data_IF_997402189297
#
_entry.id   IF_997402189297
#
_cell.length_a   1.000
_cell.length_b   1.000
_cell.length_c   1.000
_cell.angle_alpha   90.00
_cell.angle_beta   90.00
_cell.angle_gamma   90.00
#
_symmetry.space_group_name_H-M   'P 1'
#
loop_
_entity.id
_entity.type
_entity.pdbx_description
1 polymer ?
#
# COMPACT_ATOMS: atom_id res chain seq x y z
N UNK A 1 28.97 -79.79 20.31
CA UNK A 1 30.26 -79.20 20.94
C UNK A 1 30.72 -78.27 20.46
N UNK A 2 30.79 -77.20 21.10
CA UNK A 2 30.78 -75.70 20.85
C UNK A 2 32.87 -75.59 20.33
N UNK A 3 32.86 -74.92 19.25
CA UNK A 3 34.32 -74.69 19.19
C UNK A 3 34.94 -73.98 19.55
N UNK A 4 35.88 -74.19 20.23
CA UNK A 4 36.79 -73.32 21.00
C UNK A 4 37.64 -71.60 20.34
N UNK A 5 37.01 -71.88 18.67
CA UNK A 5 38.16 -70.77 18.27
C UNK A 5 36.56 -70.19 17.41
N UNK A 6 35.33 -70.62 17.47
CA UNK A 6 34.66 -69.57 17.15
C UNK A 6 33.34 -69.81 18.37
N UNK A 7 33.36 -69.02 19.04
CA UNK A 7 32.37 -68.21 20.58
C UNK A 7 31.68 -67.53 19.38
N UNK A 8 29.87 -68.14 19.35
CA UNK A 8 28.73 -67.77 19.00
C UNK A 8 28.31 -66.79 19.80
N UNK A 9 27.93 -67.43 20.81
CA UNK A 9 27.21 -66.35 22.00
C UNK A 9 28.48 -65.27 22.17
N UNK A 10 29.86 -65.23 22.01
CA UNK A 10 30.31 -63.97 22.21
C UNK A 10 30.40 -62.96 21.67
N UNK A 11 30.00 -63.48 20.02
CA UNK A 11 29.40 -63.19 18.81
C UNK A 11 28.51 -61.82 18.58
N UNK A 12 27.26 -63.09 19.49
CA UNK A 12 26.25 -62.31 19.70
C UNK A 12 25.90 -61.04 20.24
N UNK A 13 26.70 -61.41 22.14
CA UNK A 13 26.75 -60.67 22.75
C UNK A 13 27.68 -59.05 21.98
N UNK A 14 28.63 -59.35 21.78
CA UNK A 14 29.51 -58.19 20.61
C UNK A 14 28.42 -57.55 20.51
N UNK A 15 27.58 -58.07 18.75
CA UNK A 15 26.30 -57.33 18.25
C UNK A 15 25.39 -56.88 18.61
N UNK A 16 24.92 -57.32 19.80
CA UNK A 16 24.50 -56.95 20.80
C UNK A 16 24.46 -55.55 21.47
N UNK A 17 25.53 -55.53 22.15
CA UNK A 17 26.40 -53.97 22.75
C UNK A 17 26.80 -53.45 21.60
N UNK A 18 27.49 -53.48 20.40
CA UNK A 18 27.07 -52.60 19.36
C UNK A 18 26.14 -52.08 18.93
N UNK A 19 25.08 -52.31 19.09
CA UNK A 19 23.81 -51.87 18.68
C UNK A 19 23.01 -51.07 19.74
N UNK A 20 23.53 -51.46 21.08
CA UNK A 20 22.94 -51.03 22.26
C UNK A 20 23.69 -49.39 21.97
N UNK A 21 25.11 -49.39 22.32
CA UNK A 21 25.47 -48.30 22.04
C UNK A 21 25.54 -47.17 20.74
N UNK A 22 25.11 -48.38 19.53
CA UNK A 22 24.37 -47.24 18.28
C UNK A 22 23.15 -46.47 18.84
N UNK A 23 22.22 -47.25 19.22
CA UNK A 23 21.11 -46.39 20.06
C UNK A 23 21.41 -45.76 21.16
N UNK A 24 21.98 -45.65 21.91
CA UNK A 24 22.49 -45.01 23.37
C UNK A 24 22.66 -43.46 22.16
N UNK A 25 24.16 -43.40 21.32
CA UNK A 25 24.41 -42.15 20.88
C UNK A 25 23.20 -41.33 20.13
N UNK A 26 21.87 -42.60 19.58
CA UNK A 26 20.65 -41.68 18.69
C UNK A 26 19.86 -41.13 19.86
N UNK A 27 19.75 -41.77 21.19
CA UNK A 27 19.00 -41.29 22.20
C UNK A 27 19.46 -39.92 22.63
N UNK A 28 21.26 -40.36 23.01
CA UNK A 28 21.96 -38.83 23.39
C UNK A 28 21.53 -37.43 22.56
N UNK A 29 21.73 -37.93 20.92
CA UNK A 29 21.42 -36.87 20.36
C UNK A 29 20.00 -36.51 19.92
N UNK A 30 18.92 -37.02 20.04
CA UNK A 30 17.43 -36.67 20.13
C UNK A 30 17.28 -35.93 21.68
N UNK A 31 18.00 -36.62 22.89
CA UNK A 31 17.69 -35.54 23.78
C UNK A 31 18.63 -34.10 23.58
N UNK A 32 19.70 -34.33 23.44
CA UNK A 32 20.56 -32.83 22.82
C UNK A 32 19.40 -32.30 22.47
N UNK A 33 19.05 -32.71 20.91
CA UNK A 33 18.61 -31.72 20.18
C UNK A 33 17.04 -31.30 20.19
N UNK A 34 16.48 -32.48 21.55
CA UNK A 34 15.28 -32.33 21.19
C UNK A 34 13.87 -32.78 20.02
N UNK A 35 14.53 -33.25 18.75
CA UNK A 35 14.36 -33.32 17.72
C UNK A 35 14.58 -35.07 17.52
N UNK A 36 14.10 -35.88 17.22
CA UNK A 36 13.33 -37.38 16.90
C UNK A 36 14.86 -37.27 15.42
N UNK A 37 14.83 -36.72 14.23
CA UNK A 37 15.22 -36.22 13.69
C UNK A 37 15.60 -34.87 13.02
N UNK A 38 16.65 -34.78 13.55
CA UNK A 38 17.51 -33.41 13.83
C UNK A 38 18.52 -32.90 12.05
N UNK A 39 18.95 -34.26 11.35
CA UNK A 39 19.76 -34.04 10.08
C UNK A 39 18.80 -34.85 9.23
N UNK A 40 18.96 -34.62 7.87
CA UNK A 40 18.70 -35.86 6.72
C UNK A 40 19.32 -36.70 6.71
N UNK A 41 20.47 -36.88 7.59
CA UNK A 41 21.29 -38.74 7.88
C UNK A 41 20.18 -39.11 8.58
N UNK A 42 19.58 -38.87 9.50
CA UNK A 42 18.52 -39.55 10.69
C UNK A 42 17.39 -40.22 9.94
N UNK A 43 16.98 -39.17 8.91
CA UNK A 43 15.67 -39.90 7.76
C UNK A 43 15.55 -38.45 6.78
N UNK A 44 15.98 -38.30 5.89
CA UNK A 44 16.12 -37.82 4.24
C UNK A 44 14.55 -37.31 3.90
N UNK A 45 13.61 -38.12 4.28
CA UNK A 45 12.05 -38.06 3.92
C UNK A 45 11.30 -36.90 4.92
N UNK A 46 11.51 -37.48 6.35
CA UNK A 46 10.64 -36.76 7.48
C UNK A 46 11.62 -35.30 7.80
N UNK A 47 13.19 -35.27 7.33
CA UNK A 47 13.46 -34.03 7.76
C UNK A 47 13.50 -32.92 6.15
N UNK A 48 12.79 -33.57 5.57
CA UNK A 48 12.79 -32.26 4.05
C UNK A 48 11.28 -32.46 4.39
N UNK A 49 9.98 -33.00 4.65
CA UNK A 49 8.72 -33.10 5.08
C UNK A 49 9.61 -31.69 6.58
N UNK A 50 9.60 -31.95 7.40
CA UNK A 50 9.77 -31.14 8.60
C UNK A 50 10.28 -29.85 8.35
N UNK A 51 11.48 -29.77 7.19
CA UNK A 51 11.93 -28.50 7.08
C UNK A 51 11.15 -27.75 6.44
N UNK A 52 10.02 -28.30 5.54
CA UNK A 52 8.97 -27.25 4.85
C UNK A 52 8.36 -27.11 5.39
N UNK A 53 7.51 -27.83 6.79
CA UNK A 53 6.70 -27.56 7.27
C UNK A 53 7.12 -26.47 8.20
N UNK A 54 8.21 -26.14 8.72
CA UNK A 54 8.94 -25.18 9.83
C UNK A 54 8.79 -23.91 8.72
N UNK A 55 9.58 -23.79 7.56
CA UNK A 55 9.21 -22.89 6.71
C UNK A 55 7.83 -22.50 6.38
N UNK A 56 6.83 -23.46 6.45
CA UNK A 56 5.92 -22.28 5.69
C UNK A 56 4.75 -22.37 7.51
N UNK A 57 4.88 -22.67 8.22
CA UNK A 57 4.82 -22.05 9.48
C UNK A 57 5.64 -20.23 9.86
N UNK A 58 6.68 -20.51 9.53
CA UNK A 58 7.20 -19.12 9.47
C UNK A 58 6.83 -18.03 8.62
N UNK A 59 6.71 -18.92 7.44
CA UNK A 59 5.55 -18.02 6.70
C UNK A 59 4.48 -17.49 6.81
N UNK A 60 4.10 -17.93 7.86
CA UNK A 60 2.63 -17.67 8.26
C UNK A 60 2.46 -17.04 9.28
N UNK A 61 3.48 -17.11 10.11
CA UNK A 61 4.02 -15.88 11.14
C UNK A 61 3.94 -14.58 10.36
N UNK A 62 4.90 -14.40 8.96
CA UNK A 62 4.91 -13.10 8.71
C UNK A 62 3.78 -12.75 8.02
N UNK A 63 2.78 -13.64 7.33
CA UNK A 63 1.74 -12.89 7.12
C UNK A 63 0.96 -12.69 7.97
N UNK A 64 0.55 -13.01 9.09
CA UNK A 64 0.08 -12.51 10.28
C UNK A 64 0.77 -11.23 10.75
N UNK A 65 1.57 -11.20 10.46
CA UNK A 65 2.52 -9.82 11.08
C UNK A 65 2.28 -8.24 10.05
N UNK A 66 1.85 -9.32 8.63
CA UNK A 66 1.49 -8.30 7.88
C UNK A 66 0.05 -7.68 7.67
N UNK A 67 -0.83 -8.95 8.16
CA UNK A 67 -2.20 -8.48 8.08
C UNK A 67 -2.76 -7.52 9.49
N UNK A 68 -1.87 -7.55 10.35
CA UNK A 68 -1.90 -6.54 11.69
C UNK A 68 -1.07 -5.75 11.39
N UNK A 69 -0.04 -5.36 10.43
CA UNK A 69 0.34 -4.21 10.21
C UNK A 69 -0.76 -3.45 9.32
N UNK A 70 -1.17 -4.60 7.67
CA UNK A 70 -2.18 -3.90 6.97
C UNK A 70 -3.47 -3.03 8.00
N UNK A 71 -3.89 -3.86 8.92
CA UNK A 71 -4.71 -4.12 9.99
C UNK A 71 -5.11 -2.50 10.84
N UNK A 72 -3.68 -2.00 11.20
CA UNK A 72 -3.47 -1.41 11.60
C UNK A 72 -3.44 0.28 10.91
N UNK A 73 -2.83 -0.04 9.84
CA UNK A 73 -2.65 1.21 8.98
C UNK A 73 -4.30 1.41 8.33
N UNK A 74 -4.90 0.73 8.44
CA UNK A 74 -6.44 0.80 7.51
C UNK A 74 -7.37 1.45 9.01
N UNK A 75 -6.94 1.08 10.20
CA UNK A 75 -8.02 1.29 11.71
C UNK A 75 -7.39 3.00 11.42
N UNK A 76 -5.79 3.49 11.40
CA UNK A 76 -5.34 4.95 11.49
C UNK A 76 -5.96 5.86 10.50
N UNK A 77 -6.07 4.80 9.39
CA UNK A 77 -7.06 5.90 7.79
C UNK A 77 -8.45 6.05 8.32
N UNK A 78 -8.80 4.94 8.71
CA UNK A 78 -10.54 4.90 8.89
C UNK A 78 -10.56 6.14 9.97
N UNK A 79 -9.85 6.05 11.01
CA UNK A 79 -9.99 6.67 12.21
C UNK A 79 -9.89 8.46 12.33
N UNK A 80 -8.97 8.50 11.03
CA UNK A 80 -8.76 9.89 10.11
C UNK A 80 -9.94 10.62 9.55
N UNK A 81 -10.36 9.65 8.87
CA UNK A 81 -11.18 9.42 7.79
C UNK A 81 -12.76 10.38 8.52
N UNK A 82 -12.73 9.41 10.00
CA UNK A 82 -14.27 9.86 10.85
C UNK A 82 -13.76 11.37 11.17
N UNK A 83 -12.89 11.83 11.53
CA UNK A 83 -12.54 12.93 12.05
C UNK A 83 -13.01 13.89 11.08
N UNK A 84 -12.22 13.98 10.13
CA UNK A 84 -12.71 14.45 8.65
C UNK A 84 -14.00 14.79 8.19
N UNK A 85 -14.67 13.84 8.28
CA UNK A 85 -15.95 14.01 8.38
C UNK A 85 -16.53 14.85 9.24
N UNK A 86 -16.53 14.44 10.35
CA UNK A 86 -16.87 15.15 11.55
C UNK A 86 -16.77 16.99 11.16
N UNK A 87 -15.83 17.22 11.12
CA UNK A 87 -15.08 18.76 10.41
C UNK A 87 -15.65 19.10 8.92
N UNK A 88 -15.79 18.13 7.85
CA UNK A 88 -16.51 18.97 6.78
C UNK A 88 -18.16 18.94 7.29
N UNK A 89 -18.55 18.17 8.13
CA UNK A 89 -19.94 18.70 8.53
C UNK A 89 -19.85 19.79 9.17
N UNK A 90 -18.91 20.16 10.00
CA UNK A 90 -18.85 21.46 10.80
C UNK A 90 -18.35 22.45 9.60
N UNK A 91 -17.89 22.57 8.82
CA UNK A 91 -17.53 23.72 7.63
C UNK A 91 -18.88 23.62 6.64
N UNK A 92 -19.74 22.53 6.76
CA UNK A 92 -21.03 22.87 5.76
C UNK A 92 -22.03 23.75 6.34
N UNK A 93 -21.94 23.40 8.10
CA UNK A 93 -22.75 23.96 8.58
C UNK A 93 -22.79 25.62 8.77
N UNK A 94 -21.07 25.44 8.61
CA UNK A 94 -20.87 27.36 8.61
C UNK A 94 -21.00 28.04 7.68
N UNK A 95 -20.85 27.35 6.68
CA UNK A 95 -21.20 27.64 5.19
C UNK A 95 -22.91 28.20 5.00
N UNK A 96 -23.89 26.91 5.38
CA UNK A 96 -25.37 27.30 5.37
C UNK A 96 -25.53 28.78 6.21
N UNK A 97 -24.72 28.52 7.63
CA UNK A 97 -24.92 29.98 8.05
C UNK A 97 -24.55 31.08 7.72
N UNK A 98 -23.41 30.77 7.15
CA UNK A 98 -22.88 32.17 6.06
C UNK A 98 -23.77 32.96 4.79
N UNK A 99 -24.78 32.15 4.59
CA UNK A 99 -25.76 32.68 3.71
C UNK A 99 -26.98 33.57 4.08
N UNK A 100 -27.23 33.86 5.54
CA UNK A 100 -27.82 34.34 6.33
C UNK A 100 -26.97 35.99 6.32
N UNK A 101 -28.66 36.82 5.90
CA UNK A 101 -27.60 38.48 5.75
C UNK A 101 -27.45 38.97 7.03
N UNK A 102 -27.64 38.57 8.28
CA UNK A 102 -27.11 39.35 9.00
C UNK A 102 -26.20 38.48 10.05
N UNK A 103 -24.80 38.26 9.32
CA UNK A 103 -23.56 37.40 9.87
C UNK A 103 -22.81 38.21 9.34
N UNK A 104 -21.45 38.09 10.59
CA UNK A 104 -20.20 38.42 10.10
C UNK A 104 -19.34 37.36 8.70
N UNK A 105 -19.72 37.68 7.81
CA UNK A 105 -18.97 36.60 7.12
C UNK A 105 -17.04 36.31 7.15
N UNK A 106 -16.93 37.64 7.58
CA UNK A 106 -15.10 37.51 7.11
C UNK A 106 -15.16 36.40 8.79
N UNK A 107 -16.23 36.72 9.82
CA UNK A 107 -15.64 35.78 10.95
C UNK A 107 -15.74 34.11 10.79
N UNK A 108 -16.87 33.83 9.65
CA UNK A 108 -17.15 32.66 9.43
C UNK A 108 -16.01 31.88 8.33
N UNK A 109 -15.72 32.73 7.58
CA UNK A 109 -14.80 32.54 6.91
C UNK A 109 -13.58 32.08 7.55
N UNK A 110 -12.80 32.99 8.42
CA UNK A 110 -11.64 32.07 9.15
C UNK A 110 -12.03 31.24 10.28
N UNK A 111 -13.36 31.07 10.75
CA UNK A 111 -13.76 29.87 11.81
C UNK A 111 -13.35 28.42 10.58
N UNK A 112 -13.98 28.82 8.83
CA UNK A 112 -13.86 27.76 7.89
C UNK A 112 -12.06 27.35 7.76
N UNK A 113 -11.45 28.43 7.30
CA UNK A 113 -9.92 28.44 6.94
C UNK A 113 -9.39 27.61 8.05
N UNK A 114 -9.71 28.18 9.51
CA UNK A 114 -9.13 27.19 10.93
C UNK A 114 -9.18 25.26 10.47
N UNK A 115 -10.80 26.01 10.17
CA UNK A 115 -11.03 23.56 9.99
C UNK A 115 -10.61 23.25 9.17
N UNK A 116 -10.61 24.13 7.76
CA UNK A 116 -9.46 23.41 6.75
C UNK A 116 -8.14 23.19 7.00
N UNK A 117 -7.43 23.46 8.02
CA UNK A 117 -5.94 24.20 8.70
C UNK A 117 -6.10 22.56 9.09
N UNK A 118 -6.93 22.47 9.95
CA UNK A 118 -6.95 21.32 10.91
C UNK A 118 -7.18 20.02 10.21
N UNK A 119 -8.15 19.66 9.49
CA UNK A 119 -8.73 18.84 8.16
C UNK A 119 -7.27 18.27 7.57
N UNK A 120 -6.28 19.39 7.34
CA UNK A 120 -5.40 19.42 6.16
C UNK A 120 -3.86 18.43 7.44
N UNK A 121 -4.05 18.62 8.52
CA UNK A 121 -3.21 18.17 9.31
C UNK A 121 -3.39 17.12 9.91
N UNK A 122 -4.81 16.60 9.96
CA UNK A 122 -5.07 15.24 10.40
C UNK A 122 -4.80 14.19 9.28
N UNK A 123 -5.14 14.87 7.86
CA UNK A 123 -4.76 14.15 6.79
C UNK A 123 -3.32 13.58 6.45
N UNK A 124 -2.14 14.74 6.71
CA UNK A 124 -0.85 14.07 6.76
C UNK A 124 -0.58 13.58 8.41
N UNK A 125 -1.10 13.73 9.08
CA UNK A 125 -0.57 13.24 10.24
C UNK A 125 -1.26 11.41 10.16
N UNK A 126 -1.90 11.22 9.71
CA UNK A 126 -2.36 9.75 9.10
C UNK A 126 -1.96 8.59 8.45
N UNK A 127 -0.68 8.16 9.14
CA UNK A 127 0.22 7.62 8.45
C UNK A 127 0.44 6.65 9.63
N UNK A 128 1.17 5.29 9.26
CA UNK A 128 1.05 4.70 9.95
C UNK A 128 2.61 3.92 9.50
N UNK A 129 3.55 3.91 10.30
CA UNK A 129 5.15 3.08 9.70
C UNK A 129 5.60 3.90 8.16
N UNK A 130 5.04 5.48 8.40
CA UNK A 130 5.17 6.12 6.91
C UNK A 130 4.29 5.56 5.85
N UNK A 131 3.39 4.75 6.12
CA UNK A 131 2.01 4.54 5.10
C UNK A 131 1.16 5.11 5.26
N UNK A 132 0.82 6.40 4.50
CA UNK A 132 -0.39 7.02 5.15
C UNK A 132 -1.71 7.11 3.53
N UNK A 133 -3.17 6.82 3.58
CA UNK A 133 -4.00 5.70 2.75
C UNK A 133 -4.50 6.90 2.41
N UNK A 134 -5.10 8.10 3.21
CA UNK A 134 -5.56 9.10 2.55
C UNK A 134 -5.15 10.43 2.33
N UNK A 135 -3.77 10.64 1.78
CA UNK A 135 -3.25 11.90 1.79
C UNK A 135 -3.27 12.43 0.06
N UNK A 136 -3.12 11.21 -0.77
CA UNK A 136 -3.28 11.72 -2.23
C UNK A 136 -1.57 11.13 -2.91
N UNK A 137 -0.70 11.24 -1.88
CA UNK A 137 0.64 10.86 -2.23
C UNK A 137 0.64 9.89 -3.33
N UNK A 138 0.26 8.69 -3.54
CA UNK A 138 0.35 7.74 -4.84
C UNK A 138 -1.19 7.20 -4.63
N UNK A 139 -1.64 7.12 -5.78
CA UNK A 139 -2.95 6.62 -6.35
C UNK A 139 -2.49 4.96 -6.76
N UNK A 140 -1.45 4.56 -6.42
CA UNK A 140 -1.25 3.26 -6.31
C UNK A 140 -2.15 2.09 -4.98
N UNK A 141 -2.48 1.31 -5.09
CA UNK A 141 -2.90 1.06 -4.27
C UNK A 141 -2.08 -0.24 -3.35
N UNK A 142 -2.08 -0.21 -1.97
CA UNK A 142 -1.47 -0.92 -1.12
C UNK A 142 -1.78 -2.71 -0.85
N UNK A 143 -0.44 -3.00 -1.12
CA UNK A 143 -0.47 -4.42 -1.62
C UNK A 143 -0.03 -4.99 0.27
N UNK A 144 -1.08 -5.89 0.88
CA UNK A 144 -0.76 -6.09 1.77
C UNK A 144 -1.02 -8.00 1.96
N UNK A 145 0.45 -8.94 2.01
CA UNK A 145 0.10 -10.22 1.88
C UNK A 145 -0.48 -10.66 2.96
N UNK A 146 -1.66 -11.45 2.32
CA UNK A 146 -2.65 -12.08 2.96
C UNK A 146 -2.75 -13.72 3.00
N UNK A 147 -1.80 -14.51 1.63
CA UNK A 147 -1.41 -15.49 1.60
C UNK A 147 -0.14 -15.93 1.12
N UNK A 148 0.23 -17.29 1.21
CA UNK A 148 1.56 -18.19 0.16
C UNK A 148 1.12 -19.46 0.17
N UNK A 149 0.30 -19.57 -1.14
CA UNK A 149 -0.03 -20.45 -1.81
C UNK A 149 0.94 -21.55 -2.47
N UNK A 150 1.03 -22.94 -2.19
CA UNK A 150 2.29 -23.73 -2.19
C UNK A 150 1.36 -24.44 -3.68
N UNK A 151 2.00 -24.37 -4.94
CA UNK A 151 1.38 -25.72 -5.80
C UNK A 151 2.31 -27.19 -5.68
N UNK A 152 1.40 -28.25 -5.69
CA UNK A 152 1.96 -29.49 -5.73
C UNK A 152 3.15 -29.79 -6.35
N UNK A 153 3.61 -28.87 -7.53
CA UNK A 153 5.01 -28.88 -8.19
C UNK A 153 6.23 -28.07 -7.15
N UNK A 154 5.62 -27.59 -6.06
CA UNK A 154 6.84 -27.09 -5.00
C UNK A 154 6.71 -25.51 -5.32
N UNK A 155 6.05 -24.59 -6.36
CA UNK A 155 6.38 -23.35 -6.37
C UNK A 155 5.28 -22.85 -5.65
N UNK A 156 5.55 -21.75 -5.13
CA UNK A 156 5.12 -20.87 -3.86
C UNK A 156 4.94 -19.38 -4.64
N UNK A 157 3.51 -19.10 -4.47
CA UNK A 157 2.84 -17.74 -5.18
C UNK A 157 2.45 -16.85 -4.23
N UNK A 158 2.40 -16.28 -3.70
CA UNK A 158 2.19 -15.07 -3.01
C UNK A 158 0.19 -14.45 -3.27
N UNK A 159 -0.04 -14.48 -2.62
CA UNK A 159 -1.25 -13.70 -2.72
C UNK A 159 -1.48 -12.67 -1.46
N UNK A 160 -2.54 -11.27 -1.89
CA UNK A 160 -2.51 -9.86 -1.28
C UNK A 160 -4.01 -9.22 -1.28
N UNK A 161 -4.03 -8.70 -0.70
CA UNK A 161 -5.11 -7.82 -0.23
C UNK A 161 -4.72 -6.43 -0.90
N UNK A 162 -5.53 -5.72 -1.99
CA UNK A 162 -5.17 -4.77 -1.79
C UNK A 162 -6.53 -3.90 -1.67
N UNK A 163 -5.35 -2.47 -0.76
CA UNK A 163 -6.10 -1.79 -0.37
C UNK A 163 -6.29 -0.37 -1.20
N UNK A 164 -7.14 0.19 -1.37
CA UNK A 164 -7.55 1.21 -2.38
C UNK A 164 -6.99 2.59 -1.42
N UNK A 165 -6.41 3.33 -2.10
CA UNK A 165 -6.09 5.19 -1.19
C UNK A 165 -6.79 5.55 -1.74
N UNK A 166 -7.11 6.64 -0.87
CA UNK A 166 -8.36 7.68 -1.21
C UNK A 166 -7.16 9.01 -0.71
N UNK A 167 -7.69 9.92 -1.81
CA UNK A 167 -7.00 11.98 -1.51
C UNK A 167 -8.02 12.44 -0.73
N UNK A 168 -7.92 12.43 0.62
CA UNK A 168 -8.84 13.10 1.04
C UNK A 168 -8.36 14.42 1.27
N UNK A 169 -7.05 14.59 0.82
CA UNK A 169 -6.18 16.15 0.43
C UNK A 169 -6.82 17.33 0.45
N UNK A 170 -6.89 18.31 1.02
CA UNK A 170 -7.66 19.37 0.34
C UNK A 170 -5.95 20.43 -0.02
N UNK A 171 -5.72 20.00 -1.32
CA UNK A 171 -5.06 20.27 -2.27
C UNK A 171 -5.27 21.03 -3.41
N UNK A 172 -5.78 22.76 -2.78
CA UNK A 172 -6.09 23.24 -4.05
C UNK A 172 -5.06 23.59 -5.55
N UNK A 173 -4.30 22.59 -5.83
CA UNK A 173 -4.02 22.70 -7.05
C UNK A 173 -4.36 22.28 -7.93
N UNK A 174 -5.14 23.19 -8.52
CA UNK A 174 -5.79 23.05 -10.02
C UNK A 174 -5.05 22.44 -10.85
N UNK A 175 -4.84 21.30 -11.20
CA UNK A 175 -4.37 20.85 -11.94
C UNK A 175 -4.44 21.78 -13.26
N UNK A 176 -3.66 22.16 -13.91
CA UNK A 176 -3.39 23.05 -15.32
C UNK A 176 -4.42 22.09 -16.24
N UNK A 177 -5.56 23.30 -16.84
CA UNK A 177 -5.53 22.29 -17.99
C UNK A 177 -4.82 22.14 -19.09
N UNK A 178 -4.80 20.61 -19.60
CA UNK A 178 -3.94 20.26 -20.39
C UNK A 178 -4.59 20.47 -21.90
N UNK A 179 -4.64 21.34 -22.66
CA UNK A 179 -4.60 21.28 -23.86
C UNK A 179 -4.41 20.66 -24.72
N UNK A 180 -4.70 19.60 -25.67
CA UNK A 180 -3.86 19.01 -26.45
C UNK A 180 -2.83 17.78 -25.63
N UNK A 181 -1.48 17.92 -26.58
CA UNK A 181 -0.27 17.05 -25.83
C UNK A 181 0.57 17.77 -25.62
N UNK A 182 0.50 19.56 -25.37
CA UNK A 182 1.00 20.49 -24.78
C UNK A 182 0.51 21.36 -24.37
N UNK A 183 1.22 21.73 -23.04
CA UNK A 183 1.13 22.42 -21.93
C UNK A 183 0.73 23.83 -22.06
N UNK A 184 -0.40 24.69 -22.54
CA UNK A 184 -0.34 25.81 -22.61
C UNK A 184 0.14 26.97 -21.56
N UNK A 185 1.07 27.32 -21.45
CA UNK A 185 1.64 28.72 -20.08
C UNK A 185 0.20 30.02 -20.26
N UNK A 186 0.00 30.30 -19.32
CA UNK A 186 -1.05 31.00 -18.71
C UNK A 186 -1.11 32.39 -19.10
N UNK A 187 -0.63 32.36 -20.22
CA UNK A 187 -0.44 33.74 -21.68
C UNK A 187 -0.84 33.59 -23.15
N UNK A 188 -0.45 32.33 -23.37
CA UNK A 188 -0.74 32.22 -24.74
C UNK A 188 -2.21 31.99 -25.40
N UNK A 189 -2.70 32.98 -25.95
CA UNK A 189 -3.60 32.51 -26.90
C UNK A 189 -3.44 31.69 -28.08
N UNK A 190 -4.50 30.68 -28.15
CA UNK A 190 -3.89 29.07 -28.97
C UNK A 190 -4.31 30.11 -30.47
N UNK A 191 -2.90 30.56 -31.54
CA UNK A 191 -3.63 30.61 -32.92
C UNK A 191 -4.04 29.37 -33.60
N UNK A 192 -4.63 29.38 -34.66
CA UNK A 192 -5.09 28.24 -34.92
C UNK A 192 -3.58 27.93 -36.70
N UNK A 193 -2.77 28.99 -36.54
CA UNK A 193 -1.58 28.26 -37.20
C UNK A 193 -0.84 27.46 -36.10
N UNK A 194 -0.52 25.76 -36.72
CA UNK A 194 0.04 24.96 -36.03
C UNK A 194 1.66 24.71 -35.88
N UNK A 195 1.84 26.29 -35.93
CA UNK A 195 3.58 26.61 -36.51
C UNK A 195 4.42 26.96 -35.34
N UNK A 196 3.59 28.00 -34.51
CA UNK A 196 4.82 28.85 -33.70
C UNK A 196 3.64 29.25 -32.06
N UNK A 197 5.14 28.27 -31.18
CA UNK A 197 4.80 27.81 -29.97
C UNK A 197 5.41 28.75 -29.68
N UNK A 198 4.85 30.28 -29.46
CA UNK A 198 5.30 31.09 -28.02
C UNK A 198 5.26 32.40 -28.64
N UNK A 199 4.41 32.85 -29.86
CA UNK A 199 4.35 34.36 -30.52
C UNK A 199 3.19 34.82 -29.92
N UNK A 200 2.68 35.43 -28.94
CA UNK A 200 1.28 36.19 -28.85
C UNK A 200 0.79 36.98 -30.65
N UNK A 201 -0.02 35.88 -30.73
CA UNK A 201 -0.55 36.67 -32.54
C UNK A 201 -1.77 36.99 -32.11
N UNK A 202 -2.37 38.59 -32.67
CA UNK A 202 -2.94 38.92 -32.55
C UNK A 202 -4.35 38.62 -33.24
N UNK A 203 -5.46 38.57 -33.03
CA UNK A 203 -6.69 38.40 -33.99
C UNK A 203 -6.70 39.62 -34.94
N UNK A 204 -7.02 38.78 -36.18
CA UNK A 204 -6.83 40.21 -37.36
C UNK A 204 -8.88 40.16 -37.17
N UNK A 205 -8.89 41.81 -37.08
CA UNK A 205 -10.03 42.23 -37.16
C UNK A 205 -11.19 41.16 -38.08
N UNK A 206 -12.34 40.67 -37.72
CA UNK A 206 -13.25 39.86 -38.25
C UNK A 206 -12.64 38.34 -38.39
N UNK A 207 -11.77 37.83 -37.46
CA UNK A 207 -11.28 36.63 -38.07
C UNK A 207 -11.88 35.43 -36.31
N UNK A 208 -12.78 34.85 -37.49
CA UNK A 208 -13.54 33.83 -35.61
C UNK A 208 -12.56 32.37 -35.47
N UNK A 209 -12.08 32.46 -34.14
CA UNK A 209 -12.12 31.08 -33.87
C UNK A 209 -12.77 30.70 -32.71
N UNK A 210 -12.66 29.17 -33.23
CA UNK A 210 -13.29 28.24 -33.00
C UNK A 210 -13.10 27.44 -31.61
N UNK A 211 -13.17 27.82 -30.20
CA UNK A 211 -12.61 27.07 -29.27
C UNK A 211 -12.90 26.05 -29.28
N UNK A 212 -12.96 24.82 -29.29
CA UNK A 212 -13.55 23.37 -29.15
C UNK A 212 -12.63 22.84 -27.80
N UNK A 213 -14.13 22.78 -26.47
CA UNK A 213 -13.76 22.10 -24.76
C UNK A 213 -13.98 20.84 -25.45
N UNK A 214 -12.83 20.15 -25.13
CA UNK A 214 -13.74 18.33 -25.62
C UNK A 214 -14.36 17.69 -24.23
N UNK A 215 -13.98 18.26 -23.23
CA UNK A 215 -14.71 17.47 -22.19
C UNK A 215 -14.38 18.71 -21.01
N UNK A 216 -15.58 18.74 -20.49
CA UNK A 216 -15.78 19.72 -19.38
C UNK A 216 -16.15 18.49 -17.68
N UNK A 217 -15.46 18.72 -16.64
CA UNK A 217 -15.58 17.90 -15.52
C UNK A 217 -16.81 18.62 -14.91
N UNK A 218 -17.61 17.57 -14.32
CA UNK A 218 -18.24 18.26 -13.37
C UNK A 218 -17.79 18.92 -12.22
N UNK A 219 -18.24 20.26 -11.97
CA UNK A 219 -17.38 21.35 -11.12
C UNK A 219 -16.42 22.59 -11.55
N UNK A 220 -16.00 22.34 -12.91
CA UNK A 220 -15.16 23.80 -13.10
C UNK A 220 -15.74 24.48 -14.47
N UNK A 221 -15.67 25.55 -14.05
CA UNK A 221 -16.02 27.10 -14.83
C UNK A 221 -14.62 27.38 -15.30
N UNK A 222 -14.85 27.77 -17.00
CA UNK A 222 -13.83 28.38 -17.76
C UNK A 222 -14.30 29.50 -17.82
N UNK A 223 -13.36 30.62 -18.04
CA UNK A 223 -13.70 32.33 -18.28
C UNK A 223 -12.45 32.60 -19.17
N UNK A 224 -13.19 33.05 -20.27
CA UNK A 224 -12.41 33.49 -21.63
C UNK A 224 -12.80 34.91 -21.36
N UNK A 225 -11.41 35.47 -20.89
CA UNK A 225 -10.88 36.66 -20.78
C UNK A 225 -10.48 37.27 -21.95
N UNK A 226 -11.21 37.78 -22.46
CA UNK A 226 -10.92 39.02 -24.15
C UNK A 226 -10.56 40.36 -23.79
N UNK A 227 -9.19 40.35 -23.43
CA UNK A 227 -8.60 41.80 -23.52
C UNK A 227 -8.30 42.73 -24.17
N UNK A 228 -9.46 43.82 -24.81
CA UNK A 228 -9.69 44.62 -25.37
C UNK A 228 -9.07 45.88 -24.74
N UNK A 229 -7.54 45.92 -25.20
CA UNK A 229 -6.32 47.30 -24.76
C UNK A 229 -5.96 47.50 -25.97
N UNK A 230 -7.33 48.13 -27.00
CA UNK A 230 -6.45 49.13 -27.97
C UNK A 230 -5.18 50.04 -27.40
#
# INVERSE_FOLDING_TARGET
MSSILTNNSAMVALQTLRNINSNLESVQSEISTGKKVANAKDNAAIWAISTTMSTDVESFKQISDSLNLGSSTVGVARQAAEQVTSLVQDVKSLVVSAQEENVDRTKIQTDIDAKVAQITTIVGAAQFNGLNLINGSSTADVQILASLDRSSGGTVSASYIDVERLDLSISNTATAATFGSTAVANTTIINNDSVNAGTADTLADGANQDITIASVADGYSYRIVLDDSA
#
